data_IF_768475894634
#
_entry.id   IF_768475894634
#
_cell.length_a   1.000
_cell.length_b   1.000
_cell.length_c   1.000
_cell.angle_alpha   90.00
_cell.angle_beta   90.00
_cell.angle_gamma   90.00
#
_symmetry.space_group_name_H-M   'P 1'
#
loop_
_entity.id
_entity.type
_entity.pdbx_description
1 polymer ?
#
# COMPACT_ATOMS: atom_id res chain seq x y z
N UNK A 1 19.32 29.44 11.80
CA UNK A 1 19.36 28.31 12.11
C UNK A 1 17.86 28.56 12.19
N UNK A 2 17.25 28.14 11.86
CA UNK A 2 15.83 28.57 11.92
C UNK A 2 15.31 27.79 12.63
N UNK A 3 14.19 28.02 13.51
CA UNK A 3 13.33 27.11 14.44
C UNK A 3 12.75 25.90 13.59
N UNK A 4 12.73 24.91 13.62
CA UNK A 4 11.50 23.79 12.96
C UNK A 4 10.33 23.98 13.41
N UNK A 5 9.86 24.95 12.92
CA UNK A 5 8.35 24.67 13.05
C UNK A 5 7.63 23.61 13.46
N UNK A 6 7.14 23.37 14.93
CA UNK A 6 6.70 22.24 15.08
C UNK A 6 5.23 22.59 14.34
N UNK A 7 4.92 22.40 12.82
CA UNK A 7 3.38 22.43 12.76
C UNK A 7 3.05 21.66 12.53
N UNK A 8 1.38 21.39 12.68
CA UNK A 8 0.33 20.84 12.49
C UNK A 8 0.06 19.99 11.37
N UNK A 9 1.37 19.14 10.96
CA UNK A 9 1.49 17.85 10.64
C UNK A 9 0.12 17.14 10.88
N UNK A 10 -0.21 15.93 9.88
CA UNK A 10 -0.47 14.71 10.16
C UNK A 10 0.76 13.85 9.81
N UNK A 11 1.04 13.17 11.27
CA UNK A 11 2.09 12.10 10.89
C UNK A 11 1.11 10.56 10.34
N UNK A 12 1.74 10.69 9.29
CA UNK A 12 1.22 9.05 9.11
C UNK A 12 1.95 8.19 8.19
N UNK A 13 1.81 6.87 8.07
CA UNK A 13 2.80 5.79 7.27
C UNK A 13 1.79 5.08 6.12
N UNK A 14 3.21 5.38 5.24
CA UNK A 14 2.70 4.51 4.04
C UNK A 14 3.86 3.32 3.91
N UNK A 15 2.80 2.30 3.61
CA UNK A 15 3.19 0.69 3.58
C UNK A 15 3.20 0.02 2.10
N UNK A 16 4.30 -0.68 1.80
CA UNK A 16 3.97 -1.63 0.22
C UNK A 16 4.83 -2.62 0.78
N UNK A 17 3.88 -3.96 0.45
CA UNK A 17 4.56 -5.23 0.50
C UNK A 17 4.66 -5.98 -0.87
N UNK A 18 5.78 -5.44 -1.53
CA UNK A 18 6.26 -6.12 -2.75
C UNK A 18 5.90 -7.75 -3.11
N UNK A 19 6.65 -8.22 -1.97
CA UNK A 19 6.63 -9.72 -1.99
C UNK A 19 6.12 -10.17 -0.23
N UNK A 20 5.90 -11.59 -0.70
CA UNK A 20 5.21 -12.08 0.99
C UNK A 20 6.70 -12.30 1.95
N UNK A 21 6.25 -11.62 3.09
CA UNK A 21 7.51 -11.56 3.68
C UNK A 21 8.48 -10.19 3.56
N UNK A 22 8.19 -9.50 2.62
CA UNK A 22 8.37 -7.87 2.49
C UNK A 22 7.84 -6.67 2.78
N UNK A 23 7.91 -5.73 4.00
CA UNK A 23 7.40 -4.35 3.87
C UNK A 23 8.39 -3.42 3.44
N UNK A 24 7.96 -2.97 3.10
CA UNK A 24 8.37 -1.34 2.71
C UNK A 24 8.08 -0.60 3.05
N UNK A 25 8.05 0.08 4.40
CA UNK A 25 7.44 1.36 5.12
C UNK A 25 8.26 2.78 5.36
N UNK A 26 6.95 3.98 4.99
CA UNK A 26 7.73 5.54 4.77
C UNK A 26 6.52 6.28 5.84
N UNK A 27 6.94 6.52 6.89
CA UNK A 27 7.07 7.95 7.90
C UNK A 27 7.28 9.04 7.35
N UNK A 28 6.00 9.88 7.19
CA UNK A 28 5.66 11.26 6.49
C UNK A 28 4.90 11.95 7.60
N UNK A 29 5.45 13.15 7.28
CA UNK A 29 4.82 14.34 7.97
C UNK A 29 3.85 15.26 6.90
N UNK A 30 2.68 15.82 6.68
CA UNK A 30 2.27 15.96 5.98
C UNK A 30 1.21 17.26 6.47
N UNK A 31 1.24 18.06 5.71
CA UNK A 31 -0.51 18.91 5.88
C UNK A 31 -1.94 18.43 6.07
N UNK A 32 -2.70 19.44 6.88
CA UNK A 32 -3.61 18.74 7.48
C UNK A 32 -4.43 18.88 6.07
N UNK A 33 -5.42 17.76 5.93
CA UNK A 33 -6.49 17.51 4.81
C UNK A 33 -5.57 16.89 3.54
N UNK A 34 -3.81 16.86 3.80
CA UNK A 34 -3.54 15.74 2.82
C UNK A 34 -4.47 14.79 2.81
N UNK A 35 -4.40 13.97 1.45
CA UNK A 35 -5.28 12.61 0.99
C UNK A 35 -4.50 11.32 0.67
N UNK A 36 -4.84 10.38 1.02
CA UNK A 36 -4.20 9.01 0.40
C UNK A 36 -3.14 9.08 -0.76
N UNK A 37 -3.58 9.75 -1.68
CA UNK A 37 -2.82 10.51 -2.89
C UNK A 37 -1.94 11.02 -2.68
N UNK A 38 -2.07 11.75 -2.05
CA UNK A 38 -0.55 13.15 -1.42
C UNK A 38 0.67 11.87 -0.80
N UNK A 39 -0.25 10.75 0.02
CA UNK A 39 1.15 10.37 1.12
C UNK A 39 1.47 9.13 0.09
N UNK A 40 0.68 9.08 -0.78
CA UNK A 40 1.42 7.98 -1.73
C UNK A 40 2.87 8.76 -2.89
N UNK A 41 2.37 9.56 -3.26
CA UNK A 41 3.42 10.73 -3.74
C UNK A 41 4.42 11.15 -3.30
N UNK A 42 4.21 11.60 -1.87
CA UNK A 42 5.23 12.05 -0.74
C UNK A 42 6.04 11.05 0.15
N UNK A 43 5.46 9.49 -0.30
CA UNK A 43 5.85 8.35 0.13
C UNK A 43 7.52 7.92 -0.83
N UNK A 44 7.28 8.05 -2.18
CA UNK A 44 8.08 7.62 -3.12
C UNK A 44 7.95 6.51 -3.30
N UNK A 45 7.39 5.38 -2.81
CA UNK A 45 7.36 4.02 -2.73
C UNK A 45 7.10 3.54 -4.21
N UNK A 46 5.68 4.13 -4.73
CA UNK A 46 5.74 4.37 -6.30
C UNK A 46 6.57 4.30 -7.20
N UNK A 47 7.77 5.47 -6.76
CA UNK A 47 8.76 5.73 -7.65
C UNK A 47 9.81 4.56 -7.33
N UNK A 48 10.56 4.21 -6.11
CA UNK A 48 11.14 3.02 -5.83
C UNK A 48 10.78 2.10 -6.30
N UNK A 49 9.55 1.36 -6.55
CA UNK A 49 9.38 0.33 -7.01
C UNK A 49 8.84 -0.22 -7.97
N UNK A 50 8.95 0.99 -9.24
CA UNK A 50 8.18 1.31 -10.40
C UNK A 50 7.10 0.50 -10.56
N UNK A 51 6.30 1.44 -9.74
CA UNK A 51 4.95 1.23 -9.40
C UNK A 51 3.97 2.31 -10.66
N UNK A 52 3.12 1.89 -11.04
CA UNK A 52 1.84 3.04 -12.22
C UNK A 52 1.23 3.88 -11.08
N UNK A 53 1.68 5.15 -10.55
CA UNK A 53 0.60 5.70 -9.70
C UNK A 53 -1.00 5.63 -9.96
N UNK A 54 -1.14 5.89 -11.72
CA UNK A 54 -2.58 5.79 -11.81
C UNK A 54 -2.94 4.11 -11.75
N UNK A 55 -4.12 3.77 -11.14
CA UNK A 55 -4.94 2.14 -11.15
C UNK A 55 -4.47 1.84 -9.77
N UNK A 56 -3.50 2.40 -8.85
CA UNK A 56 -3.19 1.47 -7.45
C UNK A 56 -4.27 1.90 -6.64
N UNK A 57 -4.77 0.87 -6.08
CA UNK A 57 -5.96 0.26 -5.34
C UNK A 57 -5.19 1.26 -3.74
N UNK A 58 -5.59 2.11 -2.74
CA UNK A 58 -5.13 2.63 -1.89
C UNK A 58 -6.16 1.95 -0.63
N UNK A 59 -5.14 1.71 0.70
CA UNK A 59 -6.21 1.19 1.73
C UNK A 59 -6.06 2.20 2.74
N UNK A 60 -7.04 2.39 4.18
CA UNK A 60 -6.48 3.07 4.98
C UNK A 60 -6.45 2.28 5.80
N UNK A 61 -5.89 1.62 7.14
CA UNK A 61 -6.21 0.67 8.12
C UNK A 61 -7.28 -0.61 7.23
N UNK A 62 -6.49 -1.21 6.34
CA UNK A 62 -7.06 -2.48 5.88
C UNK A 62 -8.58 -2.38 4.91
N UNK A 63 -8.44 -0.92 5.12
CA UNK A 63 -10.09 -0.41 4.13
C UNK A 63 -9.90 0.24 2.71
N UNK A 64 -10.07 -0.27 1.76
CA UNK A 64 -10.18 0.03 0.21
C UNK A 64 -10.68 1.27 0.42
N UNK A 65 -10.16 2.38 -0.01
CA UNK A 65 -9.93 4.48 -0.45
C UNK A 65 -9.68 4.80 -1.53
N UNK A 66 -10.26 5.70 -1.84
CA UNK A 66 -10.27 6.46 -3.01
C UNK A 66 -8.94 7.45 -2.50
N UNK A 67 -8.37 7.38 -3.77
CA UNK A 67 -7.35 8.67 -3.67
C UNK A 67 -7.50 9.96 -3.01
N UNK A 68 -8.32 10.37 -3.30
CA UNK A 68 -9.13 11.79 -2.74
C UNK A 68 -9.45 11.45 -1.32
N UNK A 69 -9.05 10.41 -0.76
CA UNK A 69 -9.71 10.38 0.85
C UNK A 69 -8.88 11.03 1.78
N UNK A 70 -9.29 11.90 2.32
CA UNK A 70 -8.59 13.00 3.36
C UNK A 70 -7.85 11.89 4.50
N UNK A 71 -6.97 12.17 4.94
CA UNK A 71 -6.39 11.51 6.07
C UNK A 71 -6.19 11.88 7.57
N UNK A 72 -5.82 11.13 8.65
CA UNK A 72 -6.12 11.69 9.88
C UNK A 72 -4.28 11.60 10.75
N UNK A 73 -4.65 12.20 11.59
CA UNK A 73 -2.92 11.67 12.72
C UNK A 73 -3.05 10.23 12.73
N UNK A 74 -2.05 9.79 12.53
CA UNK A 74 -1.51 8.05 12.61
C UNK A 74 -2.18 7.19 12.23
N UNK A 75 -3.32 7.80 10.65
CA UNK A 75 -3.33 6.82 9.57
C UNK A 75 -2.19 6.20 9.17
N UNK A 76 -2.40 4.56 8.52
CA UNK A 76 -1.45 3.91 8.10
C UNK A 76 -2.02 3.16 6.35
N UNK A 77 -1.66 4.39 5.71
CA UNK A 77 -1.96 4.07 4.31
C UNK A 77 -1.06 3.08 3.60
N UNK A 78 -1.90 2.19 2.73
CA UNK A 78 -1.64 0.39 2.56
C UNK A 78 -1.49 1.16 0.71
N UNK A 79 -0.66 -0.06 -0.11
CA UNK A 79 -0.60 0.15 -1.30
C UNK A 79 -0.96 -1.25 -1.59
N UNK A 80 -2.20 -1.43 -2.22
CA UNK A 80 -2.57 -2.37 -3.40
C UNK A 80 -2.17 -3.23 -4.51
N UNK A 81 -1.39 -4.21 -4.77
CA UNK A 81 -1.68 -4.65 -5.63
C UNK A 81 -2.27 -5.50 -6.62
N UNK A 82 -3.08 -4.65 -7.89
CA UNK A 82 -4.03 -5.02 -8.71
C UNK A 82 -3.72 -6.80 -8.95
N UNK A 83 -4.92 -7.70 -8.30
CA UNK A 83 -4.85 -9.03 -8.98
C UNK A 83 -4.49 -9.37 -9.78
N UNK A 84 -3.26 -10.61 -10.20
CA UNK A 84 -3.07 -10.83 -11.80
C UNK A 84 -3.65 -11.69 -11.99
N UNK A 85 -4.62 -13.03 -11.56
CA UNK A 85 -5.32 -14.14 -11.81
C UNK A 85 -6.82 -13.91 -10.98
N UNK A 86 -7.72 -14.13 -12.07
CA UNK A 86 -9.63 -14.25 -11.00
C UNK A 86 -9.24 -15.06 -9.93
N UNK A 87 -10.02 -14.79 -8.73
CA UNK A 87 -9.84 -15.67 -6.93
C UNK A 87 -10.26 -16.97 -7.66
N UNK A 88 -11.15 -17.46 -8.52
CA UNK A 88 -11.61 -18.49 -8.64
C UNK A 88 -10.58 -19.65 -9.34
N UNK A 89 -10.08 -18.77 -10.90
CA UNK A 89 -8.80 -19.84 -11.10
C UNK A 89 -7.97 -19.60 -10.84
N UNK A 90 -7.36 -18.97 -9.44
CA UNK A 90 -6.14 -19.03 -8.47
C UNK A 90 -6.27 -20.04 -7.40
N UNK A 91 -7.86 -20.49 -7.43
CA UNK A 91 -8.03 -21.57 -6.08
C UNK A 91 -8.10 -22.72 -6.91
N UNK A 92 -8.78 -22.43 -8.49
CA UNK A 92 -8.41 -23.89 -8.91
C UNK A 92 -7.05 -24.23 -9.04
N UNK A 93 -6.13 -23.48 -9.53
CA UNK A 93 -4.79 -24.11 -9.82
C UNK A 93 -4.21 -24.72 -8.62
N UNK A 94 -4.55 -23.61 -7.52
CA UNK A 94 -3.73 -23.82 -5.97
C UNK A 94 -3.84 -25.70 -5.71
N UNK A 95 -5.43 -25.69 -5.97
CA UNK A 95 -5.75 -27.58 -5.40
C UNK A 95 -5.30 -28.29 -6.67
N UNK A 96 -5.16 -27.52 -7.74
CA UNK A 96 -4.23 -29.05 -8.99
C UNK A 96 -2.86 -29.30 -8.37
N UNK A 97 -1.95 -27.92 -7.97
CA UNK A 97 -0.55 -27.85 -7.71
C UNK A 97 -0.78 -28.99 -5.99
N UNK A 98 -1.39 -28.66 -5.55
CA UNK A 98 -1.77 -29.65 -3.84
C UNK A 98 -1.97 -30.93 -4.39
N UNK A 99 -2.55 -31.76 -5.42
CA UNK A 99 -2.82 -32.58 -5.87
C UNK A 99 -1.61 -33.31 -6.37
N UNK A 100 -1.16 -32.70 -7.37
CA UNK A 100 -0.03 -32.84 -8.15
C UNK A 100 1.22 -33.24 -7.44
N UNK A 101 1.08 -32.69 -6.23
CA UNK A 101 2.30 -32.79 -4.92
C UNK A 101 2.20 -34.21 -4.57
N UNK A 102 0.89 -34.42 -3.77
CA UNK A 102 0.43 -35.45 -2.72
C UNK A 102 0.68 -36.80 -4.10
N UNK A 103 0.74 -36.55 -5.70
CA UNK A 103 0.61 -37.79 -6.23
C UNK A 103 2.16 -38.24 -6.77
N UNK A 104 2.88 -37.38 -5.99
CA UNK A 104 4.55 -37.05 -6.13
C UNK A 104 5.51 -37.82 -5.01
N UNK A 105 4.58 -37.68 -4.28
CA UNK A 105 5.20 -38.76 -2.45
C UNK A 105 4.47 -39.89 -2.32
#
# INVERSE_FOLDING_TARGET
MAPAEVGTGLRVEVVYCPRPGVTDLVALTLPAGATAADALLASGLAQRHGLPVAGLQLGVWCRACEPGTPLRDRDRVEIYRPLTVDPKEARRLRYARHKERLART
#
